data_IF_628468614682
#
_entry.id   IF_628468614682
#
_cell.length_a   1.000
_cell.length_b   1.000
_cell.length_c   1.000
_cell.angle_alpha   90.00
_cell.angle_beta   90.00
_cell.angle_gamma   90.00
#
_symmetry.space_group_name_H-M   'P 1'
#
loop_
_entity.id
_entity.type
_entity.pdbx_description
1 polymer ?
#
# COMPACT_ATOMS: atom_id res chain seq x y z
N UNK A 1 11.13 14.97 -13.13
CA UNK A 1 10.31 15.93 -12.69
C UNK A 1 10.14 15.62 -11.82
N UNK A 2 10.42 16.07 -10.49
CA UNK A 2 10.15 15.30 -9.19
C UNK A 2 8.62 16.10 -8.88
N UNK A 3 7.76 15.31 -9.24
CA UNK A 3 5.85 15.67 -9.17
C UNK A 3 5.54 15.23 -8.10
N UNK A 4 6.56 15.37 -7.31
CA UNK A 4 5.67 15.30 -5.66
C UNK A 4 5.63 16.81 -5.03
N UNK A 5 4.34 17.09 -4.75
CA UNK A 5 4.00 18.01 -3.63
C UNK A 5 4.64 18.50 -2.84
N UNK A 6 5.11 19.77 -2.43
CA UNK A 6 5.33 19.37 -0.86
C UNK A 6 4.74 19.73 -0.39
N UNK A 7 5.06 18.86 1.08
CA UNK A 7 4.20 18.83 2.19
C UNK A 7 3.80 20.09 2.66
N UNK A 8 2.57 20.85 3.08
CA UNK A 8 2.33 22.33 3.55
C UNK A 8 2.78 21.91 5.20
N UNK A 9 2.67 23.17 5.71
CA UNK A 9 2.58 22.97 7.19
C UNK A 9 1.82 22.21 8.00
N UNK A 10 0.61 22.41 7.57
CA UNK A 10 -0.36 21.14 8.50
C UNK A 10 -0.11 20.13 8.08
N UNK A 11 -0.05 19.31 6.76
CA UNK A 11 0.07 17.99 6.55
C UNK A 11 1.45 17.73 7.31
N UNK A 12 2.53 18.56 7.86
CA UNK A 12 3.52 18.54 8.73
C UNK A 12 3.25 17.79 9.95
N UNK A 13 2.37 19.19 10.35
CA UNK A 13 1.78 19.19 11.97
C UNK A 13 1.14 17.54 12.15
N UNK A 14 -0.17 17.17 11.34
CA UNK A 14 -0.62 16.45 10.98
C UNK A 14 0.19 14.67 11.79
N UNK A 15 0.84 14.75 10.67
CA UNK A 15 2.40 13.80 10.40
C UNK A 15 3.00 13.48 12.18
N UNK A 16 3.51 14.54 12.48
CA UNK A 16 4.43 14.57 13.91
C UNK A 16 3.44 14.11 15.02
N UNK A 17 2.17 14.57 14.84
CA UNK A 17 1.06 14.53 16.18
C UNK A 17 0.69 13.19 15.71
N UNK A 18 0.33 12.27 14.41
CA UNK A 18 -0.03 11.17 14.39
C UNK A 18 1.36 10.03 15.16
N UNK A 19 2.55 10.43 14.53
CA UNK A 19 3.40 9.73 14.66
C UNK A 19 3.45 9.88 16.16
N UNK A 20 3.32 10.90 17.10
CA UNK A 20 3.58 10.82 18.45
C UNK A 20 2.34 9.91 19.30
N UNK A 21 1.42 9.88 18.67
CA UNK A 21 0.17 8.94 18.99
C UNK A 21 0.43 8.00 18.94
N UNK A 22 0.63 7.55 17.81
CA UNK A 22 1.16 5.91 17.57
C UNK A 22 2.89 5.36 17.85
N UNK A 23 3.66 6.10 18.53
CA UNK A 23 4.45 5.98 19.79
C UNK A 23 4.08 5.69 21.15
N UNK A 24 2.83 6.83 21.54
CA UNK A 24 2.75 6.80 23.00
C UNK A 24 1.96 5.97 23.22
N UNK A 25 1.39 5.34 22.39
CA UNK A 25 0.27 4.56 22.91
C UNK A 25 0.75 3.59 23.55
N UNK A 26 0.03 2.87 24.64
CA UNK A 26 0.59 1.91 25.66
C UNK A 26 -0.78 0.52 25.10
N UNK A 27 -2.00 1.09 24.42
CA UNK A 27 -2.46 0.24 24.22
C UNK A 27 -2.23 -1.22 23.26
N UNK A 28 -2.90 -2.35 24.09
CA UNK A 28 -2.25 -3.81 23.42
C UNK A 28 -2.99 -3.88 21.95
N UNK A 29 -4.30 -3.20 21.53
CA UNK A 29 -4.83 -3.11 20.47
C UNK A 29 -4.29 -2.49 19.44
N UNK A 30 -3.63 -1.17 19.97
CA UNK A 30 -3.25 -0.62 18.88
C UNK A 30 -1.87 -0.91 18.98
N UNK A 31 -1.18 -1.86 19.03
CA UNK A 31 0.25 -2.70 18.38
C UNK A 31 0.62 -3.10 17.31
N UNK A 32 1.79 -2.66 16.83
CA UNK A 32 2.07 -2.52 15.15
C UNK A 32 1.65 -4.26 14.63
N UNK A 33 1.91 -5.26 15.63
CA UNK A 33 0.87 -6.73 15.45
C UNK A 33 -0.01 -6.82 15.44
N UNK A 34 -0.91 -5.73 15.47
CA UNK A 34 -2.94 -5.68 15.16
C UNK A 34 -3.04 -5.02 14.26
N UNK A 35 -1.98 -4.05 13.81
CA UNK A 35 -2.47 -3.36 12.43
C UNK A 35 -2.16 -3.74 11.05
N UNK A 36 -3.59 -4.01 10.26
CA UNK A 36 -3.26 -4.30 8.86
C UNK A 36 -3.02 -3.04 8.28
N UNK A 37 -2.27 -2.98 7.02
CA UNK A 37 -1.82 -2.02 6.23
C UNK A 37 -1.92 -1.93 4.74
N UNK A 38 -3.49 -1.59 4.43
CA UNK A 38 -4.02 -1.66 3.35
C UNK A 38 -3.78 -0.30 2.56
N UNK A 39 -3.53 -0.53 0.72
CA UNK A 39 -3.29 0.64 -0.03
C UNK A 39 -4.25 -0.09 -1.62
N UNK A 40 -4.25 0.51 -2.40
CA UNK A 40 -4.53 0.26 -3.96
C UNK A 40 -3.12 0.81 -4.75
N UNK A 41 -2.84 -0.02 -5.84
CA UNK A 41 -1.75 0.23 -6.52
C UNK A 41 -1.98 0.19 -7.86
N UNK A 42 -1.75 0.68 -9.05
CA UNK A 42 -1.87 0.75 -10.41
C UNK A 42 -0.47 -0.16 -11.14
N UNK A 43 -0.68 -0.57 -12.18
CA UNK A 43 0.40 -1.42 -12.75
C UNK A 43 -0.10 -1.58 -13.96
N UNK A 44 1.16 -1.35 -14.73
CA UNK A 44 1.01 -0.67 -16.61
C UNK A 44 1.60 -1.71 -16.75
N UNK A 45 1.11 -2.12 -18.31
CA UNK A 45 1.68 -3.43 -19.41
C UNK A 45 3.32 -3.25 -20.06
N UNK A 46 3.56 -1.73 -20.33
CA UNK A 46 4.39 -1.09 -20.73
C UNK A 46 5.73 -1.21 -19.30
N UNK A 47 5.44 -1.11 -18.45
CA UNK A 47 6.08 -1.24 -16.96
C UNK A 47 6.17 -0.38 -16.35
N UNK A 48 7.02 0.63 -15.27
CA UNK A 48 6.49 1.02 -14.02
C UNK A 48 6.76 2.24 -14.17
N UNK A 49 5.72 3.50 -13.57
CA UNK A 49 5.78 4.49 -13.65
C UNK A 49 6.88 5.42 -13.08
N UNK A 50 7.78 4.74 -12.06
CA UNK A 50 9.15 5.54 -11.37
C UNK A 50 9.86 4.74 -11.38
N UNK A 51 10.05 3.72 -12.40
CA UNK A 51 11.80 3.67 -12.25
C UNK A 51 11.87 2.80 -13.55
N UNK A 52 11.98 4.15 -14.32
CA UNK A 52 12.34 3.98 -16.08
C UNK A 52 14.27 4.29 -15.54
N UNK A 53 14.72 4.25 -14.51
CA UNK A 53 16.75 4.52 -14.32
C UNK A 53 16.60 3.61 -14.04
N UNK A 54 17.67 3.42 -14.67
CA UNK A 54 18.58 1.34 -14.30
C UNK A 54 20.33 1.58 -14.81
N UNK A 55 20.46 0.81 -13.86
CA UNK A 55 22.21 0.86 -14.14
C UNK A 55 22.58 -0.35 -15.12
N UNK A 56 23.43 0.39 -15.99
CA UNK A 56 23.62 -0.10 -16.90
C UNK A 56 25.20 -0.62 -17.22
N UNK A 57 25.35 -1.83 -17.53
CA UNK A 57 26.46 -2.34 -17.96
C UNK A 57 27.05 -1.93 -19.55
N UNK A 58 27.69 -1.21 -19.68
CA UNK A 58 27.96 -0.44 -21.17
C UNK A 58 28.48 -1.31 -22.26
N UNK A 59 28.99 -2.44 -21.62
CA UNK A 59 29.17 -3.95 -22.56
C UNK A 59 28.08 -4.93 -23.07
N UNK A 60 26.47 -4.62 -22.70
CA UNK A 60 25.61 -4.64 -22.63
C UNK A 60 24.94 -3.70 -23.89
N UNK A 61 23.54 -4.66 -24.84
CA UNK A 61 22.78 -3.98 -25.64
C UNK A 61 21.84 -2.89 -24.63
N UNK A 62 21.83 -1.93 -25.62
CA UNK A 62 20.62 -1.44 -24.71
C UNK A 62 19.55 -1.85 -24.22
N UNK A 63 18.65 -1.89 -23.20
CA UNK A 63 17.57 -2.35 -23.20
C UNK A 63 16.68 -1.32 -23.49
N UNK A 64 15.84 -2.15 -24.72
CA UNK A 64 15.02 -1.58 -25.52
C UNK A 64 13.55 -2.17 -24.84
N UNK A 65 13.04 -0.50 -24.50
CA UNK A 65 11.51 -1.22 -24.17
C UNK A 65 10.84 -0.47 -24.75
N UNK A 66 9.58 -0.62 -25.15
CA UNK A 66 8.31 -0.16 -26.37
C UNK A 66 7.26 0.11 -25.33
N UNK A 67 7.06 1.90 -25.93
CA UNK A 67 6.04 2.30 -25.12
C UNK A 67 4.89 2.26 -26.25
N UNK A 68 3.70 1.69 -26.16
CA UNK A 68 2.60 1.57 -26.80
C UNK A 68 2.15 3.28 -26.73
N UNK A 69 1.70 3.50 -28.10
CA UNK A 69 1.38 4.77 -28.79
C UNK A 69 -0.04 4.68 -28.15
N UNK A 70 -0.86 3.64 -28.46
CA UNK A 70 -2.38 3.72 -27.11
C UNK A 70 -2.51 2.72 -27.02
N UNK A 71 -3.40 2.36 -26.17
CA UNK A 71 -4.40 1.11 -25.50
C UNK A 71 -2.96 0.17 -24.35
N UNK A 72 -2.53 1.14 -23.46
CA UNK A 72 -0.86 0.59 -22.69
C UNK A 72 -1.77 -0.22 -21.86
N UNK A 73 -3.14 -0.80 -21.35
CA UNK A 73 -3.56 -1.12 -20.18
C UNK A 73 -2.91 -1.30 -18.91
N UNK A 74 -3.79 -1.57 -17.95
CA UNK A 74 -3.62 -1.39 -16.34
C UNK A 74 -4.69 -2.36 -15.85
N UNK A 75 -3.43 -2.70 -14.71
CA UNK A 75 -4.32 -3.18 -13.59
C UNK A 75 -4.26 -2.77 -12.24
N UNK A 76 -5.45 -2.20 -11.28
CA UNK A 76 -5.64 -1.75 -10.33
C UNK A 76 -5.48 -2.94 -9.66
N UNK A 77 -4.86 -2.91 -8.04
CA UNK A 77 -4.95 -4.56 -7.22
C UNK A 77 -4.83 -3.69 -5.95
N UNK A 78 -5.79 -4.08 -5.16
CA UNK A 78 -5.74 -3.49 -3.63
C UNK A 78 -5.31 -5.07 -2.61
N UNK A 79 -4.64 -4.64 -1.95
CA UNK A 79 -4.10 -5.93 -0.49
C UNK A 79 -3.36 -5.15 0.85
N UNK A 80 -3.99 -6.25 1.78
CA UNK A 80 -3.29 -6.14 2.64
C UNK A 80 -1.93 -6.69 3.77
N UNK A 81 -1.26 -6.02 4.78
CA UNK A 81 -0.70 -6.93 5.08
C UNK A 81 -0.20 -6.18 6.99
N UNK A 82 -0.13 -7.53 7.53
CA UNK A 82 0.04 -7.26 9.01
C UNK A 82 1.51 -7.84 9.51
N UNK A 83 1.35 -8.13 10.60
CA UNK A 83 2.33 -8.96 11.32
C UNK A 83 2.14 -10.32 10.97
N UNK A 84 0.75 -11.04 10.85
CA UNK A 84 0.14 -12.37 10.89
C UNK A 84 0.35 -12.83 9.46
N UNK A 85 -0.05 -11.90 8.54
CA UNK A 85 0.76 -12.15 7.49
C UNK A 85 0.10 -11.04 6.01
N UNK A 86 -0.08 -11.74 5.09
CA UNK A 86 -0.68 -10.85 3.80
C UNK A 86 -2.37 -11.64 3.08
N UNK A 87 -3.37 -10.17 3.08
CA UNK A 87 -4.54 -11.03 2.37
C UNK A 87 -3.95 -11.56 1.19
N UNK A 88 -5.55 -11.93 0.49
CA UNK A 88 -5.23 -12.24 -0.66
C UNK A 88 -5.18 -11.03 -1.25
N UNK A 89 -4.64 -10.90 -2.85
CA UNK A 89 -4.69 -10.03 -3.73
C UNK A 89 -6.13 -9.65 -4.45
N UNK A 90 -6.44 -8.35 -4.47
CA UNK A 90 -7.68 -8.62 -5.57
C UNK A 90 -7.41 -7.35 -6.29
N UNK A 91 -7.95 -7.90 -7.34
CA UNK A 91 -8.07 -7.06 -8.97
C UNK A 91 -9.09 -5.87 -8.57
N UNK A 92 -8.99 -4.98 -8.88
CA UNK A 92 -10.15 -3.61 -8.98
C UNK A 92 -10.43 -3.35 -10.61
N UNK A 93 -12.06 -3.50 -10.57
CA UNK A 93 -12.25 -3.99 -12.18
C UNK A 93 -12.73 -2.15 -12.40
N UNK A 94 -12.49 -1.47 -12.95
CA UNK A 94 -13.40 -0.27 -13.96
C UNK A 94 -13.44 0.83 -12.60
N UNK A 95 -14.00 1.65 -12.54
CA UNK A 95 -14.34 3.40 -11.77
C UNK A 95 -14.55 2.56 -10.23
N UNK A 96 -13.83 2.84 -9.52
CA UNK A 96 -14.72 1.87 -8.13
C UNK A 96 -15.44 3.03 -7.23
N UNK A 97 -16.47 2.57 -7.08
CA UNK A 97 -17.99 3.14 -6.50
C UNK A 97 -17.43 2.56 -4.86
N UNK A 98 -18.53 3.40 -3.70
CA UNK A 98 -18.51 2.64 -2.21
C UNK A 98 -19.13 1.32 -2.24
N UNK A 99 -19.55 0.64 -2.71
CA UNK A 99 -19.93 -0.52 -3.12
C UNK A 99 -18.85 -1.67 -3.39
N UNK A 100 -17.92 -1.19 -4.24
CA UNK A 100 -17.00 -2.33 -4.57
C UNK A 100 -15.76 -1.79 -3.45
N UNK A 101 -15.91 -0.87 -2.95
CA UNK A 101 -15.08 -0.74 -2.00
C UNK A 101 -15.77 -1.71 -0.53
N UNK A 102 -17.07 -1.54 -0.48
CA UNK A 102 -17.47 -2.24 1.11
C UNK A 102 -16.80 -3.89 0.40
N UNK A 103 -17.78 -4.58 -0.67
CA UNK A 103 -17.20 -5.74 -1.35
C UNK A 103 -15.62 -5.97 -1.07
N UNK A 104 -14.76 -5.34 -1.59
CA UNK A 104 -13.30 -5.79 -1.30
C UNK A 104 -12.82 -6.19 0.10
N UNK A 105 -13.53 -4.71 0.91
CA UNK A 105 -13.16 -4.74 2.59
C UNK A 105 -13.74 -6.48 3.16
N UNK A 106 -15.31 -6.60 3.00
CA UNK A 106 -16.29 -7.41 3.12
C UNK A 106 -15.22 -9.43 3.42
N UNK A 107 -14.90 -9.05 1.79
CA UNK A 107 -13.94 -10.53 0.86
C UNK A 107 -12.64 -10.73 0.94
N UNK A 108 -11.92 -9.59 1.38
CA UNK A 108 -10.47 -9.53 1.43
C UNK A 108 -10.24 -8.98 2.39
N UNK A 109 -10.07 -8.17 3.20
CA UNK A 109 -9.86 -7.80 4.76
C UNK A 109 -10.32 -8.38 5.98
N UNK A 110 -11.79 -8.72 5.71
CA UNK A 110 -12.50 -9.55 7.17
C UNK A 110 -12.26 -10.58 7.37
N UNK A 111 -11.78 -11.51 5.68
CA UNK A 111 -11.63 -12.79 6.11
C UNK A 111 -10.67 -12.90 7.06
N UNK A 112 -9.50 -12.20 6.57
CA UNK A 112 -8.26 -12.37 7.10
C UNK A 112 -7.88 -11.74 8.61
N UNK A 113 -8.62 -10.87 9.01
CA UNK A 113 -8.67 -9.62 9.76
C UNK A 113 -9.33 -10.98 10.98
N UNK A 114 -10.34 -12.01 10.58
CA UNK A 114 -10.94 -12.87 11.57
C UNK A 114 -10.09 -13.91 11.81
N UNK A 115 -9.48 -14.32 10.61
CA UNK A 115 -8.77 -15.74 11.06
C UNK A 115 -7.81 -15.33 11.43
N UNK A 116 -7.11 -14.51 11.88
CA UNK A 116 -5.62 -14.19 12.70
C UNK A 116 -6.06 -13.52 13.68
N UNK A 117 -6.98 -12.60 13.94
CA UNK A 117 -6.94 -11.57 15.16
C UNK A 117 -8.95 -11.39 15.67
N UNK A 118 -9.32 -12.30 15.10
CA UNK A 118 -10.93 -12.22 15.61
C UNK A 118 -11.15 -10.81 15.51
N UNK A 119 -12.13 -10.75 16.40
CA UNK A 119 -12.48 -9.36 16.91
C UNK A 119 -11.76 -7.83 17.06
N UNK A 120 -10.49 -8.24 17.95
CA UNK A 120 -9.33 -7.36 18.27
C UNK A 120 -8.31 -7.16 17.00
N UNK A 121 -8.74 -6.43 15.96
CA UNK A 121 -7.94 -5.97 14.67
C UNK A 121 -7.86 -4.38 14.88
N UNK A 122 -7.46 -3.45 13.69
CA UNK A 122 -7.24 -1.82 14.03
C UNK A 122 -7.01 -1.77 12.00
N UNK A 123 -7.91 -1.81 11.11
CA UNK A 123 -7.34 -1.53 10.07
C UNK A 123 -7.14 0.09 9.87
N UNK A 124 -5.70 -0.09 9.27
CA UNK A 124 -4.87 0.98 8.79
C UNK A 124 -5.06 1.42 6.99
N UNK A 125 -6.03 1.79 6.86
CA UNK A 125 -6.56 2.16 5.46
C UNK A 125 -6.39 3.82 5.18
N UNK A 126 -5.72 4.27 3.90
CA UNK A 126 -5.55 5.22 3.48
C UNK A 126 -6.78 5.99 3.13
N UNK A 127 -7.96 4.99 2.85
CA UNK A 127 -8.89 5.23 2.12
C UNK A 127 -9.81 6.46 2.43
N UNK A 128 -9.75 6.37 3.92
CA UNK A 128 -10.62 7.90 4.86
C UNK A 128 -10.78 8.66 3.95
N UNK A 129 -9.40 9.10 3.41
CA UNK A 129 -9.17 10.86 2.79
C UNK A 129 -10.06 10.74 1.37
N UNK A 130 -10.96 10.10 1.02
CA UNK A 130 -11.52 9.76 -0.59
C UNK A 130 -12.63 9.81 0.28
N UNK A 131 -13.40 9.84 1.35
CA UNK A 131 -14.99 10.14 1.80
C UNK A 131 -14.94 11.16 2.87
N UNK A 132 -14.80 12.27 2.62
CA UNK A 132 -14.86 13.44 3.46
C UNK A 132 -16.52 13.81 3.75
N UNK A 133 -17.33 12.90 3.67
CA UNK A 133 -18.79 12.73 4.13
C UNK A 133 -18.83 11.14 4.75
N UNK A 134 -20.25 10.91 5.46
CA UNK A 134 -20.60 10.11 6.17
C UNK A 134 -21.20 9.53 4.69
N UNK A 135 -20.53 7.98 4.21
CA UNK A 135 -20.82 7.92 3.16
C UNK A 135 -21.06 6.12 3.43
N UNK A 136 -21.64 5.76 2.70
CA UNK A 136 -22.08 4.00 2.88
C UNK A 136 -20.86 2.85 3.29
N UNK A 137 -19.54 3.65 3.20
CA UNK A 137 -18.57 2.96 3.69
C UNK A 137 -18.70 2.75 5.13
N UNK A 138 -18.51 4.07 5.49
CA UNK A 138 -18.83 4.55 6.99
C UNK A 138 -19.67 3.48 7.94
N UNK A 139 -20.56 3.44 7.30
CA UNK A 139 -21.87 2.82 7.97
C UNK A 139 -21.56 1.73 7.95
N UNK A 140 -21.17 1.09 7.18
CA UNK A 140 -20.31 -0.57 7.03
C UNK A 140 -19.23 -0.93 7.81
N UNK A 141 -18.17 -0.29 8.19
CA UNK A 141 -17.15 -0.35 9.46
C UNK A 141 -17.83 -0.03 11.41
N UNK A 142 -18.45 0.87 11.13
CA UNK A 142 -19.47 0.96 12.14
C UNK A 142 -20.30 -0.01 12.42
N UNK A 143 -20.90 -0.78 11.86
CA UNK A 143 -21.88 -1.52 11.85
C UNK A 143 -21.28 -3.04 11.93
N UNK A 144 -20.02 -3.42 11.74
CA UNK A 144 -18.87 -4.53 11.84
C UNK A 144 -18.14 -3.83 12.86
N UNK A 145 -18.38 -3.00 13.89
CA UNK A 145 -17.10 -2.96 14.90
C UNK A 145 -16.13 -2.35 14.64
N UNK A 146 -15.84 -1.99 13.31
CA UNK A 146 -14.57 -2.01 12.76
C UNK A 146 -13.62 -1.03 13.84
N UNK A 147 -12.74 -0.51 13.86
CA UNK A 147 -12.16 0.75 14.81
C UNK A 147 -10.95 1.01 13.21
N UNK A 148 -11.16 1.84 12.46
CA UNK A 148 -10.30 2.79 11.70
C UNK A 148 -9.23 3.43 11.82
N UNK A 149 -7.95 3.53 11.77
CA UNK A 149 -6.98 3.95 12.31
C UNK A 149 -7.23 5.32 11.65
N UNK A 150 -6.79 6.68 12.27
CA UNK A 150 -7.14 8.17 11.79
C UNK A 150 -5.54 8.21 10.99
N UNK A 151 -6.08 8.04 9.62
CA UNK A 151 -4.71 8.30 8.62
C UNK A 151 -4.63 9.73 8.28
N UNK A 152 -2.99 9.95 8.16
CA UNK A 152 -2.61 11.90 8.09
C UNK A 152 -2.88 12.09 6.20
N UNK A 153 -2.88 11.03 5.75
CA UNK A 153 -2.04 11.49 3.70
C UNK A 153 -1.11 12.43 3.98
N UNK A 154 -0.91 12.07 2.66
CA UNK A 154 0.63 12.37 1.76
C UNK A 154 1.60 11.84 2.94
N UNK A 155 1.29 10.66 3.30
CA UNK A 155 2.07 9.82 4.01
C UNK A 155 2.47 8.10 3.38
N UNK A 156 3.16 8.07 2.28
CA UNK A 156 3.32 7.00 1.93
C UNK A 156 4.58 6.02 2.53
N UNK A 157 5.39 7.40 2.76
CA UNK A 157 7.00 6.59 3.55
C UNK A 157 6.25 6.09 5.20
N UNK A 158 4.92 6.27 5.82
CA UNK A 158 4.32 5.71 6.74
C UNK A 158 3.75 4.55 6.51
N UNK A 159 3.37 4.32 4.81
CA UNK A 159 2.41 2.48 5.12
C UNK A 159 3.71 1.68 4.78
N UNK A 160 4.15 0.59 5.50
CA UNK A 160 4.67 -0.59 4.96
C UNK A 160 4.43 -0.83 3.74
N UNK A 161 3.25 -1.13 2.87
CA UNK A 161 2.72 -1.80 2.24
C UNK A 161 4.02 -1.06 0.58
N UNK A 162 3.80 0.24 0.82
CA UNK A 162 3.96 1.30 -0.21
C UNK A 162 6.01 0.48 -0.45
N UNK A 163 6.63 -0.21 0.31
CA UNK A 163 7.59 -0.43 -0.06
C UNK A 163 7.61 -1.88 -0.28
N UNK A 164 6.87 -3.15 -0.07
CA UNK A 164 6.44 -3.91 -0.56
C UNK A 164 5.50 -4.07 -1.82
N UNK A 165 5.20 -3.09 -2.55
CA UNK A 165 5.07 -3.06 -3.50
C UNK A 165 5.87 -2.49 -4.70
N UNK A 166 6.89 -2.02 -3.77
CA UNK A 166 8.04 -1.31 -4.46
C UNK A 166 9.24 -2.59 -4.47
N UNK A 167 8.85 -3.84 -3.75
CA UNK A 167 9.80 -5.06 -3.82
C UNK A 167 8.91 -5.60 -5.11
N UNK A 168 7.62 -6.05 -5.51
CA UNK A 168 7.23 -6.32 -6.65
C UNK A 168 7.70 -5.32 -7.62
N UNK A 169 7.61 -4.98 -7.01
CA UNK A 169 7.47 -4.08 -8.97
C UNK A 169 9.04 -4.55 -9.78
N UNK A 170 10.12 -4.56 -8.76
CA UNK A 170 11.36 -5.27 -9.21
C UNK A 170 11.27 -6.39 -9.76
N UNK A 171 10.14 -7.48 -9.04
CA UNK A 171 9.81 -8.57 -9.76
C UNK A 171 9.18 -8.57 -11.07
N UNK A 172 8.11 -8.28 -10.96
CA UNK A 172 7.21 -7.96 -12.05
C UNK A 172 7.84 -7.52 -13.46
N UNK A 173 8.51 -6.52 -12.91
CA UNK A 173 8.88 -6.02 -14.29
C UNK A 173 10.44 -6.00 -14.72
N UNK A 174 11.35 -7.49 -13.62
CA UNK A 174 12.67 -7.72 -13.90
C UNK A 174 13.34 -8.09 -14.92
N UNK A 175 13.86 -7.14 -15.49
CA UNK A 175 14.75 -7.37 -16.54
C UNK A 175 14.12 -6.59 -17.73
N UNK A 176 13.39 -5.66 -17.39
CA UNK A 176 12.41 -4.85 -18.39
C UNK A 176 11.45 -5.55 -18.79
N UNK A 177 10.99 -6.56 -18.45
CA UNK A 177 9.50 -7.60 -18.79
C UNK A 177 8.84 -6.33 -19.13
N UNK A 178 7.97 -6.57 -19.99
CA UNK A 178 6.82 -5.86 -20.95
C UNK A 178 5.84 -6.85 -20.96
N UNK A 179 4.43 -6.58 -20.35
CA UNK A 179 3.10 -7.54 -20.80
C UNK A 179 2.09 -7.41 -21.83
N UNK A 180 2.32 -8.70 -22.65
CA UNK A 180 1.19 -8.20 -24.17
C UNK A 180 -0.11 -7.88 -23.21
N UNK A 181 -0.41 -8.86 -22.76
CA UNK A 181 -2.32 -8.27 -22.30
C UNK A 181 -2.13 -7.98 -20.52
N UNK A 182 -3.50 -7.64 -19.84
CA UNK A 182 -3.92 -7.55 -18.61
C UNK A 182 -4.26 -9.06 -18.05
N UNK A 183 -4.26 -9.83 -18.61
CA UNK A 183 -4.46 -11.44 -18.10
C UNK A 183 -3.18 -11.97 -17.50
N UNK A 184 -1.96 -11.81 -18.48
CA UNK A 184 -0.41 -12.14 -18.39
C UNK A 184 0.10 -11.28 -16.86
N UNK A 185 -0.16 -9.97 -16.88
CA UNK A 185 0.05 -8.86 -15.98
C UNK A 185 -0.70 -9.60 -14.59
N UNK A 186 -2.03 -9.10 -14.89
CA UNK A 186 -2.55 -10.08 -13.32
C UNK A 186 -2.13 -11.36 -13.24
N UNK A 187 -1.96 -12.85 -13.86
CA UNK A 187 -1.25 -13.87 -13.66
C UNK A 187 0.08 -13.48 -12.32
N UNK A 188 0.91 -12.96 -13.17
CA UNK A 188 2.69 -12.34 -12.64
C UNK A 188 2.10 -11.76 -11.65
N UNK A 189 1.16 -10.77 -10.88
CA UNK A 189 1.02 -10.37 -9.70
C UNK A 189 0.18 -11.45 -9.26
N UNK A 190 -0.27 -11.95 -9.00
CA UNK A 190 -0.62 -12.81 -8.06
C UNK A 190 0.70 -14.08 -7.77
N UNK A 191 1.54 -14.15 -8.65
CA UNK A 191 2.02 -15.66 -8.89
C UNK A 191 3.41 -14.58 -7.89
N UNK A 192 3.88 -13.34 -7.85
CA UNK A 192 4.76 -12.20 -7.22
C UNK A 192 4.34 -12.33 -5.59
N UNK A 193 3.04 -11.92 -5.65
CA UNK A 193 2.03 -12.08 -4.13
C UNK A 193 2.18 -13.23 -3.27
N UNK A 194 1.90 -13.89 -4.04
CA UNK A 194 2.28 -15.60 -3.24
C UNK A 194 3.26 -15.97 -2.86
N UNK A 195 4.54 -15.65 -3.87
CA UNK A 195 6.35 -16.16 -3.53
C UNK A 195 6.15 -14.85 -2.72
N UNK A 196 6.06 -13.40 -1.83
CA UNK A 196 6.49 -12.96 -0.54
C UNK A 196 6.36 -13.47 0.29
N UNK A 197 7.82 -13.80 0.85
CA UNK A 197 8.11 -14.72 2.29
C UNK A 197 7.81 -13.74 3.50
N UNK A 198 7.21 -14.33 4.11
CA UNK A 198 6.43 -14.15 5.70
C UNK A 198 7.58 -13.17 6.23
N UNK A 199 8.67 -13.42 6.42
CA UNK A 199 10.27 -12.66 6.79
C UNK A 199 10.24 -11.47 6.49
N UNK A 200 10.02 -10.95 4.97
CA UNK A 200 9.67 -9.80 4.54
C UNK A 200 8.82 -8.94 4.88
N UNK A 201 7.20 -9.59 5.26
CA UNK A 201 6.62 -8.67 5.67
C UNK A 201 6.71 -8.17 6.98
N UNK A 202 7.30 -8.89 8.32
CA UNK A 202 7.49 -9.11 9.55
C UNK A 202 8.76 -7.75 9.64
N UNK A 203 9.67 -7.82 8.44
CA UNK A 203 10.65 -6.97 8.67
C UNK A 203 10.42 -5.62 7.93
N UNK A 204 8.71 -5.24 7.53
CA UNK A 204 8.25 -3.84 7.40
C UNK A 204 7.36 -3.46 8.56
N UNK A 205 6.59 -4.41 9.29
CA UNK A 205 5.98 -4.07 9.95
C UNK A 205 6.67 -3.64 11.40
N UNK A 206 8.23 -4.11 11.34
CA UNK A 206 8.74 -4.08 12.45
C UNK A 206 9.98 -2.80 12.41
N UNK A 207 9.46 -2.27 11.32
CA UNK A 207 10.18 -1.10 10.99
C UNK A 207 9.14 0.00 11.19
N UNK A 208 8.25 0.02 11.21
CA UNK A 208 7.28 1.18 11.80
C UNK A 208 7.89 2.06 12.82
N UNK A 209 8.13 1.59 14.40
CA UNK A 209 8.87 1.97 15.19
C UNK A 209 10.03 3.49 14.81
N UNK A 210 10.79 2.95 14.02
CA UNK A 210 12.03 3.64 13.63
C UNK A 210 10.93 4.60 12.27
N UNK A 211 10.56 4.43 11.64
CA UNK A 211 9.66 5.46 10.98
C UNK A 211 9.06 6.35 11.04
N UNK A 212 8.16 6.38 12.40
CA UNK A 212 7.56 7.03 13.10
C UNK A 212 8.59 7.89 13.49
N UNK A 213 9.77 7.72 14.85
CA UNK A 213 10.51 8.37 15.56
C UNK A 213 11.68 9.22 14.25
N UNK A 214 11.83 8.49 13.20
CA UNK A 214 12.20 9.63 12.11
C UNK A 214 11.39 10.60 11.85
N UNK A 215 9.80 10.70 11.11
CA UNK A 215 9.34 11.54 11.23
C UNK A 215 9.01 12.48 12.28
N UNK A 216 8.91 12.67 13.41
CA UNK A 216 9.55 13.24 14.56
C UNK A 216 10.50 13.90 14.37
N UNK A 217 11.65 13.16 14.54
CA UNK A 217 13.12 13.91 14.29
C UNK A 217 13.10 14.90 12.82
N UNK A 218 12.26 14.99 12.20
CA UNK A 218 12.01 15.62 10.63
C UNK A 218 11.27 16.21 10.68
N UNK A 219 10.65 17.15 11.91
CA UNK A 219 8.63 17.56 12.51
C UNK A 219 8.22 17.64 11.60
N UNK A 220 7.71 16.08 10.84
CA UNK A 220 6.58 15.96 9.99
C UNK A 220 6.86 15.64 8.40
N UNK A 221 8.29 16.38 8.56
CA UNK A 221 8.68 15.98 6.57
C UNK A 221 8.64 14.59 6.32
N UNK A 222 9.07 14.62 4.53
CA UNK A 222 9.73 13.57 4.87
C UNK A 222 10.79 12.56 5.36
N UNK A 223 10.25 11.20 5.35
CA UNK A 223 11.40 10.22 6.11
C UNK A 223 12.27 9.26 5.00
N UNK A 224 13.30 8.71 4.87
CA UNK A 224 13.63 7.71 3.86
C UNK A 224 13.25 6.55 3.16
N UNK A 225 11.92 6.58 3.98
CA UNK A 225 11.60 5.42 3.02
C UNK A 225 10.40 5.08 2.33
#
# INVERSE_FOLDING_TARGET
MNNTLPLSAEDKRAREEWAWEMLMNKDPVRSWDCIIFSDEKKWNLDGPDRFQTYWRDLRRPLRQTKRRQAGGGSVMVWAGISAAGKTKLAVLHGEQNSDDYVYTFSEFLLPFAHSHYGTDFLPSSRTERQFTRPSGPMSFFTEQEICVLPWTARSPDLNPIENLWSIMTRQVYANGKQYSSVGELTEALYETWDAIEMDTIKSLIESMPRRYKECIKKPGNKTHY
#
